data_IF_965030879398
#
_entry.id   IF_965030879398
#
_cell.length_a   1.000
_cell.length_b   1.000
_cell.length_c   1.000
_cell.angle_alpha   90.00
_cell.angle_beta   90.00
_cell.angle_gamma   90.00
#
_symmetry.space_group_name_H-M   'P 1'
#
loop_
_entity.id
_entity.type
_entity.pdbx_description
1 polymer ?
#
# COMPACT_ATOMS: atom_id res chain seq x y z
N UNK A 1 1.91 3.59 9.82
CA UNK A 1 3.25 3.46 9.56
C UNK A 1 3.89 1.99 9.46
N UNK A 2 3.22 0.99 9.85
CA UNK A 2 3.45 -0.32 9.73
C UNK A 2 4.03 -1.10 8.50
N UNK A 3 3.15 -0.98 7.16
CA UNK A 3 3.49 -1.54 6.16
C UNK A 3 4.89 -0.70 5.78
N UNK A 4 4.83 0.29 5.82
CA UNK A 4 6.33 1.42 5.71
C UNK A 4 7.52 0.99 6.50
N UNK A 5 7.34 0.24 7.75
CA UNK A 5 8.26 0.01 8.70
C UNK A 5 8.13 -1.74 7.71
N UNK A 6 7.56 -2.36 7.65
CA UNK A 6 7.56 -3.63 6.58
C UNK A 6 8.20 -3.92 5.57
N UNK A 7 8.38 -2.18 5.01
CA UNK A 7 8.98 -2.15 3.41
C UNK A 7 7.77 -3.06 2.60
N UNK A 8 6.80 -3.05 2.31
CA UNK A 8 5.56 -3.05 2.10
C UNK A 8 5.14 -2.24 1.50
N UNK A 9 5.06 -0.49 1.65
CA UNK A 9 4.81 0.37 1.10
C UNK A 9 5.75 1.83 0.97
N UNK A 10 6.04 2.38 0.55
CA UNK A 10 6.97 3.86 1.04
C UNK A 10 6.03 4.79 1.17
N UNK A 11 5.88 5.36 2.32
CA UNK A 11 4.97 6.46 2.89
C UNK A 11 5.69 7.74 2.97
N UNK A 12 5.48 8.72 2.17
CA UNK A 12 6.18 10.20 2.42
C UNK A 12 5.22 11.09 2.63
N UNK A 13 5.21 12.18 3.27
CA UNK A 13 5.08 12.84 4.03
C UNK A 13 5.46 14.22 3.11
N UNK A 14 4.06 14.68 2.45
CA UNK A 14 4.42 16.00 1.56
C UNK A 14 3.75 17.19 2.09
N UNK A 15 4.03 18.11 2.14
CA UNK A 15 3.14 19.53 2.19
C UNK A 15 2.22 20.12 1.50
N UNK A 16 1.46 20.22 1.45
CA UNK A 16 0.47 21.21 0.07
C UNK A 16 -0.13 22.12 0.53
N UNK A 17 0.69 22.56 0.95
CA UNK A 17 0.41 24.34 1.86
C UNK A 17 -0.33 24.63 2.40
N UNK A 18 -1.70 25.49 1.93
CA UNK A 18 -3.04 25.65 2.40
C UNK A 18 -4.00 24.58 2.66
N UNK A 19 -3.41 23.32 1.79
CA UNK A 19 -4.25 22.23 1.77
C UNK A 19 -3.74 20.94 2.76
N UNK A 20 -2.93 21.58 3.96
CA UNK A 20 -2.22 20.64 4.78
C UNK A 20 -0.92 19.27 4.69
N UNK A 21 -0.83 18.37 4.78
CA UNK A 21 -0.05 17.79 4.85
C UNK A 21 -0.62 16.34 4.19
N UNK A 22 -0.33 15.53 3.59
CA UNK A 22 -0.53 14.53 3.14
C UNK A 22 0.52 13.38 2.61
N UNK A 23 0.34 11.59 3.36
CA UNK A 23 1.20 10.86 3.02
C UNK A 23 0.90 10.85 1.09
N UNK A 24 2.08 10.73 1.05
CA UNK A 24 1.87 10.18 -0.72
C UNK A 24 2.54 8.52 -0.36
N UNK A 25 1.40 7.46 -0.85
CA UNK A 25 1.80 6.26 -0.60
C UNK A 25 1.98 5.16 -1.83
N UNK A 26 3.73 4.68 -2.13
CA UNK A 26 4.04 3.61 -3.09
C UNK A 26 3.89 2.12 -2.75
N UNK A 27 3.57 1.24 -3.54
CA UNK A 27 4.09 0.39 -3.25
C UNK A 27 5.51 -0.31 -3.50
N UNK A 28 6.19 -0.53 -2.77
CA UNK A 28 7.82 -1.01 -2.74
C UNK A 28 8.34 -2.25 -3.03
N UNK A 29 7.10 -3.14 -3.03
CA UNK A 29 7.09 -4.19 -3.29
C UNK A 29 6.49 -4.66 -4.73
N UNK A 30 6.67 -5.61 -5.43
CA UNK A 30 6.26 -6.16 -6.71
C UNK A 30 4.77 -6.39 -6.98
N UNK A 31 3.62 -5.51 -7.93
CA UNK A 31 2.50 -6.21 -7.55
C UNK A 31 2.04 -7.19 -7.82
N UNK A 32 2.84 -8.40 -8.50
CA UNK A 32 3.04 -9.90 -8.29
C UNK A 32 2.82 -10.43 -6.73
N UNK A 33 3.96 -9.96 -6.31
CA UNK A 33 4.04 -10.17 -4.73
C UNK A 33 2.93 -9.98 -3.85
N UNK A 34 2.28 -8.91 -3.88
CA UNK A 34 1.34 -8.50 -3.30
C UNK A 34 0.16 -9.21 -3.54
N UNK A 35 0.02 -9.29 -4.90
CA UNK A 35 -1.44 -10.28 -5.22
C UNK A 35 -1.41 -11.41 -4.79
N UNK A 36 -0.35 -11.99 -5.19
CA UNK A 36 -0.07 -13.50 -4.42
C UNK A 36 0.11 -13.48 -2.68
N UNK A 37 0.23 -12.40 -2.21
CA UNK A 37 0.05 -12.59 -0.84
C UNK A 37 -1.23 -12.33 -0.32
N UNK A 38 -2.13 -11.45 -0.98
CA UNK A 38 -3.75 -11.07 -0.79
C UNK A 38 -4.61 -12.49 -1.16
N UNK A 39 -4.27 -13.01 -2.32
CA UNK A 39 -4.89 -14.05 -2.80
C UNK A 39 -5.31 -15.21 -1.66
N UNK A 40 -4.65 -15.48 -0.34
CA UNK A 40 -4.35 -16.51 0.41
C UNK A 40 -5.16 -15.77 1.78
N UNK A 41 -5.65 -14.55 2.10
CA UNK A 41 -6.69 -14.40 2.95
C UNK A 41 -7.94 -13.74 1.89
N UNK A 42 -9.29 -15.30 2.44
CA UNK A 42 -10.43 -14.98 2.54
C UNK A 42 -11.42 -14.15 2.08
N UNK A 43 -11.08 -12.69 3.09
CA UNK A 43 -11.48 -11.81 3.90
C UNK A 43 -11.11 -10.67 2.24
N UNK A 44 -10.22 -10.76 1.47
CA UNK A 44 -9.91 -9.97 0.18
C UNK A 44 -9.06 -10.53 -0.94
N UNK A 45 -9.42 -11.89 -0.92
CA UNK A 45 -8.73 -12.37 -2.06
C UNK A 45 -10.29 -12.35 -2.92
N UNK A 46 -11.52 -11.63 -2.55
CA UNK A 46 -12.65 -11.88 -3.55
C UNK A 46 -12.39 -10.40 -4.42
N UNK A 47 -11.34 -9.44 -4.20
CA UNK A 47 -11.21 -8.31 -4.47
C UNK A 47 -10.32 -8.09 -5.62
N UNK A 48 -9.95 -9.59 -5.96
CA UNK A 48 -8.94 -9.96 -7.19
C UNK A 48 -9.44 -10.26 -8.01
N UNK A 49 -10.99 -10.93 -7.80
CA UNK A 49 -12.21 -11.28 -9.15
C UNK A 49 -11.87 -10.43 -9.99
N UNK A 50 -10.96 -10.45 -11.24
CA UNK A 50 -12.01 -10.21 -12.62
C UNK A 50 -12.97 -10.71 -13.38
#
# INVERSE_FOLDING_TARGET
NELDMLGIVNARVMSKGRYGRTKVVKLAISERALIEGLKSDPRVAWLLQD
#
